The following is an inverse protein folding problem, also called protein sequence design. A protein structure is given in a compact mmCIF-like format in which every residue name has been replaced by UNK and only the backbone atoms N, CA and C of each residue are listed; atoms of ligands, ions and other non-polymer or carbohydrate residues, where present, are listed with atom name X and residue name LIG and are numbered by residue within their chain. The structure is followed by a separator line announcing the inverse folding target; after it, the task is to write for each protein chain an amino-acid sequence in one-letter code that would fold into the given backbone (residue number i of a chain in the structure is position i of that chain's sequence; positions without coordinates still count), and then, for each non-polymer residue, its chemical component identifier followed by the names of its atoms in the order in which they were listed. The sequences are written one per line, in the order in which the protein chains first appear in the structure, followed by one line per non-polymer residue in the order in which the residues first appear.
data_IF_996383961930
#
_entry.id   IF_996383961930
#
_cell.length_a   1.000
_cell.length_b   1.000
_cell.length_c   1.000
_cell.angle_alpha   90.00
_cell.angle_beta   90.00
_cell.angle_gamma   90.00
#
_symmetry.space_group_name_H-M   'P 1'
#
loop_
_entity.id
_entity.type
_entity.pdbx_description
1 polymer ?
#
# COMPACT_ATOMS: atom_id res chain seq x y z
N UNK A 1 44.71 -6.52 43.27
CA UNK A 1 44.53 -6.25 41.92
C UNK A 1 43.47 -6.99 40.94
N UNK A 2 42.16 -6.13 41.13
CA UNK A 2 41.46 -5.01 40.72
C UNK A 2 40.55 -5.62 39.43
N UNK A 3 39.63 -5.38 38.92
CA UNK A 3 38.80 -4.49 39.26
C UNK A 3 37.38 -4.97 38.52
N UNK A 4 36.11 -4.53 39.32
CA UNK A 4 35.20 -4.45 39.03
C UNK A 4 35.01 -3.88 37.67
N UNK A 5 34.17 -4.63 37.05
CA UNK A 5 33.37 -3.79 35.85
C UNK A 5 32.39 -4.31 34.92
N UNK A 6 31.28 -4.38 35.97
CA UNK A 6 30.08 -4.46 35.51
C UNK A 6 29.49 -3.89 33.78
N UNK A 7 29.49 -4.53 33.36
CA UNK A 7 28.64 -4.33 31.71
C UNK A 7 27.24 -4.74 31.44
N UNK A 8 26.13 -4.29 32.84
CA UNK A 8 24.75 -4.26 32.36
C UNK A 8 24.44 -3.13 31.35
N UNK A 9 24.21 -3.39 30.28
CA UNK A 9 23.82 -2.76 28.96
C UNK A 9 22.46 -2.95 28.99
N UNK A 10 21.82 -1.69 29.45
CA UNK A 10 20.83 -1.14 28.91
C UNK A 10 19.53 -1.84 28.10
N UNK A 11 18.07 -1.93 29.31
CA UNK A 11 16.96 -1.80 28.59
C UNK A 11 17.05 -1.16 27.39
N UNK A 12 16.51 -2.17 26.18
CA UNK A 12 16.08 -2.14 25.29
C UNK A 12 14.86 -2.27 25.65
N UNK A 13 13.80 -1.39 25.90
CA UNK A 13 12.77 -1.27 26.23
C UNK A 13 12.42 -1.28 24.08
N UNK A 14 11.78 -2.50 24.01
CA UNK A 14 11.49 -2.66 22.44
C UNK A 14 10.38 -1.97 22.09
N UNK A 15 10.28 -0.51 21.47
CA UNK A 15 9.05 0.57 21.23
C UNK A 15 8.17 -0.58 20.97
N UNK A 16 7.13 -0.58 21.49
CA UNK A 16 5.27 -1.13 21.12
C UNK A 16 5.60 -1.22 19.45
N UNK A 17 5.94 -1.64 18.44
CA UNK A 17 5.67 -1.84 17.00
C UNK A 17 4.18 -1.93 16.87
N UNK A 18 3.87 -0.53 16.78
CA UNK A 18 2.50 -0.22 16.01
C UNK A 18 2.63 -0.32 15.07
N UNK A 19 3.17 -1.80 14.69
CA UNK A 19 2.71 -1.85 12.98
C UNK A 19 1.07 -1.72 12.69
N UNK A 20 0.72 -0.50 12.24
CA UNK A 20 -0.70 -0.57 11.57
C UNK A 20 -0.55 -1.61 10.75
N UNK A 21 -2.07 -2.08 10.97
CA UNK A 21 -2.21 -3.51 10.27
C UNK A 21 -2.19 -3.60 9.01
N UNK A 22 -1.71 -4.69 8.06
CA UNK A 22 -1.89 -4.95 6.85
C UNK A 22 -2.96 -4.30 6.32
N UNK A 23 -4.94 -4.01 7.19
CA UNK A 23 -5.73 -3.89 6.71
C UNK A 23 -5.74 -2.44 7.11
N UNK A 24 -5.16 -1.47 6.96
CA UNK A 24 -4.89 -0.02 6.70
C UNK A 24 -5.39 0.76 5.91
N UNK A 25 -5.87 1.37 5.07
CA UNK A 25 -6.42 2.16 4.07
C UNK A 25 -4.96 3.59 3.99
N UNK A 26 -4.61 3.20 2.79
CA UNK A 26 -3.43 4.42 2.65
C UNK A 26 -3.93 5.54 1.89
N UNK A 27 -4.94 5.94 1.74
CA UNK A 27 -5.73 6.93 1.45
C UNK A 27 -6.32 7.59 2.85
N UNK A 28 -6.93 6.92 4.01
CA UNK A 28 -7.52 7.75 5.07
C UNK A 28 -7.16 6.96 6.25
N UNK A 29 -5.63 6.47 6.23
CA UNK A 29 -5.15 5.53 7.83
C UNK A 29 -5.57 5.13 8.39
N UNK A 30 -6.77 5.25 8.40
CA UNK A 30 -7.85 3.55 9.21
C UNK A 30 -8.07 2.62 8.37
N UNK A 31 -8.09 1.51 9.83
CA UNK A 31 -8.78 0.30 9.03
C UNK A 31 -9.47 0.04 8.04
N UNK A 32 -9.81 -0.38 7.26
CA UNK A 32 -10.62 -0.95 6.53
C UNK A 32 -11.39 -1.70 6.37
N UNK A 33 -13.10 -1.31 6.95
CA UNK A 33 -14.05 -1.90 7.33
C UNK A 33 -14.84 -2.56 6.29
N UNK A 34 -14.67 -2.03 4.57
CA UNK A 34 -14.84 -2.82 3.36
C UNK A 34 -13.66 -2.75 2.48
N UNK A 35 -12.79 -3.04 3.14
CA UNK A 35 -11.23 -3.33 2.31
C UNK A 35 -11.48 -4.00 0.59
N UNK A 36 -11.47 -2.93 -0.69
CA UNK A 36 -11.80 -3.11 -1.89
C UNK A 36 -10.18 -3.77 -2.19
N UNK A 37 -10.18 -4.55 -2.45
CA UNK A 37 -8.75 -5.37 -3.46
C UNK A 37 -9.00 -4.83 -4.61
N UNK A 38 -7.74 -3.79 -5.15
CA UNK A 38 -7.73 -3.48 -6.40
C UNK A 38 -6.97 -4.80 -7.23
N UNK A 39 -6.37 -4.79 -8.62
CA UNK A 39 -6.41 -6.16 -9.43
C UNK A 39 -4.39 -5.88 -9.57
N UNK A 40 -3.92 -4.90 -8.89
CA UNK A 40 -2.90 -4.52 -8.50
C UNK A 40 -2.11 -5.18 -7.01
N UNK A 41 -2.63 -6.05 -6.72
CA UNK A 41 -2.78 -6.68 -4.79
C UNK A 41 -3.41 -5.15 -3.51
N UNK A 42 -3.01 -4.06 -4.28
CA UNK A 42 -3.55 -2.83 -3.23
C UNK A 42 -5.04 -2.90 -2.25
N UNK A 43 -5.53 -2.98 -1.30
CA UNK A 43 -6.55 -2.88 -1.05
C UNK A 43 -6.71 -1.34 -0.02
N UNK A 44 -8.21 -0.76 -0.29
CA UNK A 44 -8.25 0.58 0.31
C UNK A 44 -9.90 0.64 0.82
N UNK A 45 -10.23 1.58 1.65
CA UNK A 45 -11.53 1.57 2.03
C UNK A 45 -12.99 1.54 0.74
N UNK A 46 -13.78 1.13 0.68
CA UNK A 46 -14.36 1.00 -0.02
C UNK A 46 -15.25 2.95 -0.72
N UNK A 47 -15.44 3.89 0.17
CA UNK A 47 -15.68 4.65 0.13
C UNK A 47 -13.99 5.61 -0.77
N UNK A 48 -13.13 5.29 0.05
CA UNK A 48 -12.16 5.79 -0.27
C UNK A 48 -11.79 5.91 -1.82
N UNK A 49 -11.53 4.49 -2.25
CA UNK A 49 -11.49 3.83 -3.34
C UNK A 49 -12.69 4.52 -4.65
N UNK A 50 -14.14 4.50 -4.10
CA UNK A 50 -15.34 4.85 -5.13
C UNK A 50 -15.00 7.05 -4.96
N UNK A 51 -14.45 7.78 -4.23
CA UNK A 51 -13.92 8.81 -4.47
C UNK A 51 -12.76 8.97 -5.68
N UNK A 52 -11.91 8.30 -5.31
CA UNK A 52 -10.54 8.35 -6.05
C UNK A 52 -11.44 7.93 -7.84
N UNK A 53 -12.31 7.34 -7.95
CA UNK A 53 -12.50 6.99 -8.92
C UNK A 53 -13.66 7.79 -9.48
N UNK A 54 -14.11 8.27 -8.68
CA UNK A 54 -15.29 9.68 -9.08
C UNK A 54 -14.31 10.83 -9.25
N UNK A 55 -13.17 10.64 -8.72
CA UNK A 55 -12.16 12.29 -9.22
C UNK A 55 -11.90 11.51 -10.40
N UNK A 56 -11.52 10.71 -10.84
CA UNK A 56 -10.68 10.09 -12.14
C UNK A 56 -11.35 9.96 -13.24
N UNK A 57 -13.10 10.05 -12.81
CA UNK A 57 -14.09 9.30 -13.63
C UNK A 57 -14.13 10.21 -15.43
N UNK A 58 -13.31 11.36 -15.44
CA UNK A 58 -13.06 12.08 -16.54
C UNK A 58 -12.28 11.44 -17.10
N UNK A 59 -11.08 10.65 -16.70
CA UNK A 59 -9.86 9.97 -17.53
C UNK A 59 -10.11 8.46 -17.67
N UNK A 60 -10.34 8.22 -19.05
CA UNK A 60 -10.19 6.66 -19.67
C UNK A 60 -10.02 6.13 -19.00
N UNK A 61 -8.88 5.86 -18.29
CA UNK A 61 -8.23 5.00 -17.41
C UNK A 61 -8.00 5.04 -15.79
N UNK A 62 -8.89 4.00 -15.36
CA UNK A 62 -8.94 3.76 -13.48
C UNK A 62 -7.80 3.44 -13.69
N UNK A 63 -6.60 4.11 -12.33
CA UNK A 63 -5.20 3.45 -11.84
C UNK A 63 -5.18 3.70 -10.50
N UNK A 64 -4.54 2.84 -10.02
CA UNK A 64 -4.14 2.92 -8.59
C UNK A 64 -3.48 3.93 -7.93
N UNK A 65 -3.44 4.40 -6.33
CA UNK A 65 -3.43 5.27 -6.14
C UNK A 65 -1.47 5.46 -5.58
N UNK A 66 -1.48 3.89 -5.39
CA UNK A 66 -0.05 3.06 -4.97
C UNK A 66 0.70 3.41 -5.79
N UNK A 67 0.33 2.57 -6.85
CA UNK A 67 1.57 1.72 -7.87
C UNK A 67 0.96 2.42 -9.19
N UNK A 68 0.33 3.20 -9.26
CA UNK A 68 -0.43 3.33 -10.66
C UNK A 68 -1.17 2.61 -12.23
N UNK A 69 -0.89 1.37 -11.32
CA UNK A 69 -1.27 0.08 -12.07
C UNK A 69 -2.83 0.30 -12.23
N UNK A 70 -2.79 -0.04 -13.72
CA UNK A 70 -4.55 0.13 -14.29
C UNK A 70 -5.14 -1.07 -13.44
N UNK A 71 -6.44 -0.32 -12.86
CA UNK A 71 -7.30 -1.03 -12.16
C UNK A 71 -8.24 -2.02 -13.21
N UNK A 72 -8.48 -1.06 -14.89
CA UNK A 72 -9.34 -2.12 -15.59
C UNK A 72 -8.09 -2.37 -16.94
N UNK A 73 -6.81 -2.68 -16.81
CA UNK A 73 -6.61 -3.39 -17.49
C UNK A 73 -6.31 -4.79 -17.85
N UNK A 74 -7.16 -4.85 -18.97
CA UNK A 74 -6.71 -6.10 -19.80
C UNK A 74 -6.98 -4.84 -21.45
N UNK A 75 -6.06 -4.48 -21.57
CA UNK A 75 -5.80 -3.56 -22.61
C UNK A 75 -4.97 -4.32 -23.30
N UNK A 76 -5.22 -5.20 -24.81
CA UNK A 76 -3.80 -6.38 -25.46
C UNK A 76 -3.69 -4.89 -26.49
N UNK A 77 -2.52 -3.93 -26.09
CA UNK A 77 -1.55 -3.41 -26.69
C UNK A 77 -0.60 -4.12 -26.48
N UNK A 78 -0.11 -5.11 -26.68
CA UNK A 78 0.96 -6.04 -26.74
C UNK A 78 1.76 -5.62 -28.00
N UNK A 79 2.91 -4.06 -28.28
CA UNK A 79 3.46 -4.38 -28.90
C UNK A 79 4.05 -5.43 -30.16
N UNK A 80 3.17 -5.98 -30.12
CA UNK A 80 3.50 -7.40 -31.66
C UNK A 80 4.32 -6.49 -32.80
N UNK A 81 5.99 -6.65 -32.01
CA UNK A 81 7.22 -6.54 -32.98
C UNK A 81 7.20 -5.90 -34.44
N UNK A 82 7.80 -5.00 -34.77
CA UNK A 82 8.33 -4.50 -35.72
C UNK A 82 9.54 -5.40 -36.33
N UNK A 83 9.74 -6.73 -36.61
CA UNK A 83 10.32 -7.24 -37.32
C UNK A 83 9.95 -8.09 -38.77
N UNK A 84 9.80 -8.69 -39.94
CA UNK A 84 10.34 -9.11 -40.91
C UNK A 84 10.52 -8.16 -42.32
#
# INVERSE_FOLDING_TARGET
MDDRKNKKCDNKKRRKKRYGRDEDCTICMHPKTDAVATKCGHSFCKECISLHLNYISNHDVLYCPVCRTDLESYSDEDCLDQSA
#
